data_IF_250266134311
#
_entry.id   IF_250266134311
#
_cell.length_a   1.000
_cell.length_b   1.000
_cell.length_c   1.000
_cell.angle_alpha   90.00
_cell.angle_beta   90.00
_cell.angle_gamma   90.00
#
_symmetry.space_group_name_H-M   'P 1'
#
loop_
_entity.id
_entity.type
_entity.pdbx_description
1 polymer ?
#
# COMPACT_ATOMS: atom_id res chain seq x y z
N UNK A 1 12.13 4.55 3.03
CA UNK A 1 11.15 4.54 2.14
C UNK A 1 10.26 3.77 1.90
N UNK A 2 9.50 3.26 1.82
CA UNK A 2 8.80 1.67 1.40
C UNK A 2 7.96 1.66 0.16
N UNK A 3 7.98 0.81 -0.29
CA UNK A 3 7.62 0.50 -2.00
C UNK A 3 6.82 -0.83 -1.79
N UNK A 4 5.94 -1.50 -2.38
CA UNK A 4 4.79 -1.92 -2.94
C UNK A 4 4.63 -1.98 -4.35
N UNK A 5 4.43 -3.04 -4.85
CA UNK A 5 3.75 -3.79 -6.17
C UNK A 5 3.18 -4.86 -5.72
N UNK A 6 2.31 -5.11 -7.02
CA UNK A 6 1.63 -6.26 -7.02
C UNK A 6 0.02 -6.52 -7.77
N UNK A 7 -0.65 -7.65 -7.77
CA UNK A 7 -2.32 -7.63 -8.21
C UNK A 7 -2.90 -8.21 -7.21
N UNK A 8 -3.92 -7.89 -7.09
CA UNK A 8 -4.92 -8.55 -6.33
C UNK A 8 -6.07 -9.04 -7.37
N UNK A 9 -7.15 -10.35 -6.90
CA UNK A 9 -8.04 -10.27 -7.42
C UNK A 9 -9.10 -10.21 -6.51
N UNK A 10 -10.30 -9.13 -6.54
CA UNK A 10 -11.51 -8.94 -5.28
C UNK A 10 -12.71 -10.15 -5.57
N UNK A 11 -12.87 -10.18 -4.11
CA UNK A 11 -13.97 -11.35 -4.17
C UNK A 11 -15.25 -10.87 -4.47
N UNK A 12 -15.80 -9.17 -4.74
CA UNK A 12 -16.62 -8.81 -4.76
C UNK A 12 -16.18 -7.38 -5.56
N UNK A 13 -17.42 -7.09 -6.55
CA UNK A 13 -16.84 -5.85 -7.36
C UNK A 13 -16.89 -4.57 -6.71
N UNK A 14 -15.32 -4.08 -6.63
CA UNK A 14 -14.63 -2.83 -5.66
C UNK A 14 -15.08 -1.44 -6.42
N UNK A 15 -15.22 -0.74 -5.85
CA UNK A 15 -15.03 0.82 -6.56
C UNK A 15 -14.12 1.38 -5.83
N UNK A 16 -13.09 1.71 -6.07
CA UNK A 16 -11.33 2.12 -5.46
C UNK A 16 -12.00 4.16 -5.02
N UNK A 17 -12.63 4.36 -5.92
CA UNK A 17 -12.84 5.97 -5.72
C UNK A 17 -13.45 6.42 -4.50
N UNK A 18 -15.39 4.67 -4.21
CA UNK A 18 -15.77 5.15 -3.60
C UNK A 18 -15.77 4.77 -2.09
N UNK A 19 -14.75 3.72 -1.99
CA UNK A 19 -14.40 2.76 -0.84
C UNK A 19 -12.71 3.76 -0.66
N UNK A 20 -12.90 3.44 0.68
CA UNK A 20 -11.28 3.40 1.23
C UNK A 20 -10.58 2.32 1.09
N UNK A 21 -9.53 2.40 1.28
CA UNK A 21 -8.42 1.84 0.84
C UNK A 21 -7.01 1.95 2.32
N UNK A 22 -6.54 0.53 2.89
CA UNK A 22 -5.99 0.43 3.81
C UNK A 22 -4.77 -0.17 3.39
N UNK A 23 -3.50 -0.18 4.01
CA UNK A 23 -2.22 -0.69 4.01
C UNK A 23 -2.10 -0.79 5.61
N UNK A 24 -1.46 -2.23 5.74
CA UNK A 24 -0.76 -2.43 7.20
C UNK A 24 0.50 -3.33 5.90
N UNK A 25 1.90 -2.85 6.85
CA UNK A 25 2.89 -3.93 6.90
C UNK A 25 3.31 -4.29 8.16
N UNK A 26 3.23 -5.38 8.30
CA UNK A 26 3.77 -5.91 10.39
C UNK A 26 4.74 -7.09 10.26
N UNK A 27 5.52 -7.07 10.84
CA UNK A 27 6.61 -8.46 11.09
C UNK A 27 5.63 -9.07 12.39
N UNK A 28 6.89 -10.05 12.78
CA UNK A 28 5.93 -10.75 14.25
C UNK A 28 6.27 -9.80 15.43
N UNK A 29 7.08 -8.81 15.70
CA UNK A 29 7.28 -8.05 16.79
C UNK A 29 6.30 -6.79 16.63
N UNK A 30 5.99 -6.17 15.06
CA UNK A 30 5.30 -4.99 15.52
C UNK A 30 4.33 -4.82 14.29
N UNK A 31 3.79 -3.93 14.22
CA UNK A 31 3.18 -2.95 13.16
C UNK A 31 4.18 -1.89 12.38
N UNK A 32 4.65 -2.04 11.28
CA UNK A 32 5.89 -1.07 10.82
C UNK A 32 5.31 -0.37 10.17
N UNK A 33 4.14 -0.21 9.53
CA UNK A 33 3.50 0.73 9.15
C UNK A 33 1.76 0.80 8.16
N UNK A 34 1.33 2.04 8.99
CA UNK A 34 -0.32 1.47 8.76
C UNK A 34 -0.83 3.20 7.77
N UNK A 35 -1.20 3.25 7.13
CA UNK A 35 -1.69 4.37 6.73
C UNK A 35 -3.41 3.95 6.05
N UNK A 36 -4.24 4.71 5.91
CA UNK A 36 -5.66 4.66 5.11
C UNK A 36 -5.85 5.89 4.34
N UNK A 37 -6.55 5.42 2.96
CA UNK A 37 -7.32 6.23 2.58
C UNK A 37 -8.74 6.20 2.43
N UNK A 38 -9.11 7.88 2.70
CA UNK A 38 -10.58 7.63 2.83
C UNK A 38 -11.32 7.91 1.35
N UNK A 39 -13.23 7.44 0.94
CA UNK A 39 -13.53 7.32 0.12
C UNK A 39 -13.35 8.58 -0.52
N UNK A 40 -12.84 8.64 -1.91
CA UNK A 40 -12.99 10.37 -2.53
C UNK A 40 -11.53 10.48 -2.37
N UNK A 41 -10.37 9.94 -1.34
CA UNK A 41 -9.24 10.74 -1.66
C UNK A 41 -8.82 10.09 -3.00
N UNK A 42 -9.10 8.85 -3.88
CA UNK A 42 -8.14 8.35 -4.67
C UNK A 42 -9.36 8.78 -6.06
N UNK A 43 -8.37 9.68 -6.67
CA UNK A 43 -9.22 10.14 -7.84
C UNK A 43 -9.38 9.28 -9.46
N UNK A 44 -10.38 9.21 -9.56
CA UNK A 44 -10.45 8.37 -11.49
C UNK A 44 -9.93 9.20 -12.66
N UNK A 45 -9.16 7.81 -13.31
CA UNK A 45 -8.82 7.95 -14.22
C UNK A 45 -8.41 7.08 -15.29
N UNK A 46 -7.47 6.45 -15.94
CA UNK A 46 -7.58 6.08 -16.61
C UNK A 46 -6.72 4.43 -15.43
N UNK A 47 -6.29 4.87 -14.36
CA UNK A 47 -5.85 4.60 -13.16
C UNK A 47 -6.47 4.93 -11.68
N UNK A 48 -7.03 4.26 -10.93
CA UNK A 48 -7.12 5.19 -9.54
C UNK A 48 -6.14 5.85 -8.68
N UNK A 49 -5.68 7.03 -8.85
CA UNK A 49 -4.93 7.27 -8.00
C UNK A 49 -4.75 8.50 -7.47
N UNK A 50 -3.91 8.32 -6.12
CA UNK A 50 -3.59 9.50 -4.77
C UNK A 50 -2.34 9.39 -4.88
N UNK A 51 -2.16 10.78 -4.60
CA UNK A 51 -0.69 11.63 -5.21
C UNK A 51 -0.30 12.74 -4.14
N UNK A 52 0.61 12.52 -2.56
CA UNK A 52 0.40 13.23 -1.55
C UNK A 52 2.19 13.83 -1.65
N UNK A 53 2.86 15.01 -2.86
CA UNK A 53 3.74 15.14 -2.72
C UNK A 53 4.59 15.90 -1.63
N UNK A 54 3.78 16.08 -0.48
CA UNK A 54 3.64 17.26 0.44
C UNK A 54 4.47 15.76 1.65
N UNK A 55 4.07 14.36 1.73
CA UNK A 55 4.39 13.23 1.99
C UNK A 55 6.28 13.15 2.20
N UNK A 56 6.73 13.60 1.03
CA UNK A 56 8.23 13.26 1.19
C UNK A 56 8.94 14.54 1.83
N UNK A 57 8.61 15.45 2.27
CA UNK A 57 9.09 16.21 3.07
C UNK A 57 8.28 16.04 4.62
N UNK A 58 7.91 15.34 5.02
CA UNK A 58 6.94 15.26 6.16
C UNK A 58 5.83 15.23 6.57
N UNK A 59 5.49 16.23 5.71
CA UNK A 59 4.43 17.26 5.36
C UNK A 59 3.06 16.57 4.88
N UNK A 60 2.83 15.60 4.71
CA UNK A 60 1.72 14.76 3.52
C UNK A 60 0.99 14.71 5.15
N UNK A 61 -0.15 14.01 4.13
CA UNK A 61 -1.17 13.24 4.80
C UNK A 61 -1.67 12.18 4.97
N UNK A 62 -2.58 11.69 5.62
CA UNK A 62 -2.58 9.76 5.63
C UNK A 62 -1.17 8.69 5.59
N UNK A 63 -0.55 9.63 7.30
CA UNK A 63 0.42 8.53 7.33
C UNK A 63 1.71 8.80 6.90
N UNK A 64 2.50 9.69 5.94
CA UNK A 64 3.63 9.74 5.20
C UNK A 64 3.11 8.81 3.70
N UNK A 65 1.90 8.28 3.57
CA UNK A 65 1.40 7.84 2.07
C UNK A 65 2.07 9.06 0.94
N UNK A 66 2.72 8.34 -0.05
CA UNK A 66 2.94 9.53 -0.91
C UNK A 66 2.18 9.11 -2.21
N UNK A 67 2.11 7.54 -2.32
CA UNK A 67 1.39 7.23 -3.99
C UNK A 67 0.30 6.03 -3.65
N UNK A 68 -0.98 6.23 -4.32
CA UNK A 68 -1.37 4.60 -4.17
C UNK A 68 -2.00 5.02 -5.67
N UNK A 69 -1.49 3.79 -6.63
CA UNK A 69 -2.38 3.54 -7.67
C UNK A 69 -2.69 2.03 -7.91
N UNK A 70 -4.07 1.54 -8.35
CA UNK A 70 -4.98 0.67 -8.59
C UNK A 70 -5.51 0.61 -10.45
N UNK A 71 -4.81 -0.02 -10.81
CA UNK A 71 -4.72 -0.31 -12.28
C UNK A 71 -5.90 -1.88 -12.37
N UNK A 72 -6.80 -1.77 -13.16
CA UNK A 72 -7.85 -2.57 -13.18
C UNK A 72 -7.10 -3.18 -14.69
N UNK A 73 -7.26 -4.43 -14.85
CA UNK A 73 -6.50 -5.52 -15.61
C UNK A 73 -7.68 -6.50 -15.63
N UNK A 74 -8.75 -6.98 -16.72
CA UNK A 74 -9.49 -8.42 -16.53
C UNK A 74 -10.07 -8.19 -15.03
N UNK A 75 -9.57 -9.57 -14.38
CA UNK A 75 -10.34 -9.68 -13.21
C UNK A 75 -9.29 -9.16 -11.92
N UNK A 76 -8.52 -8.53 -12.65
CA UNK A 76 -7.24 -8.22 -11.18
C UNK A 76 -6.92 -7.01 -10.97
N UNK A 77 -6.61 -6.42 -10.03
CA UNK A 77 -6.13 -4.79 -9.89
C UNK A 77 -4.67 -5.28 -9.24
N UNK A 78 -4.07 -4.43 -10.44
CA UNK A 78 -2.61 -4.40 -10.08
C UNK A 78 -2.29 -2.81 -9.54
N UNK A 79 -1.60 -3.00 -8.40
CA UNK A 79 -1.89 -1.91 -7.21
C UNK A 79 -0.06 -1.71 -7.02
N UNK A 80 -0.14 -0.50 -7.01
CA UNK A 80 1.60 -0.28 -6.28
C UNK A 80 1.11 1.28 -5.27
N UNK A 81 1.75 0.66 -3.92
CA UNK A 81 2.14 1.92 -2.94
C UNK A 81 3.54 2.67 -2.84
N UNK A 82 3.59 3.75 -2.47
CA UNK A 82 4.87 4.33 -1.76
C UNK A 82 4.44 5.09 -0.59
N UNK A 83 5.31 4.97 0.23
CA UNK A 83 5.19 6.32 1.67
C UNK A 83 6.31 6.10 2.06
N UNK A 84 6.25 6.98 2.59
CA UNK A 84 7.62 7.86 3.54
C UNK A 84 7.28 7.30 4.85
N UNK A 85 7.93 6.07 5.63
CA UNK A 85 7.48 5.46 7.08
C UNK A 85 9.33 5.99 7.59
N UNK A 86 9.40 5.59 8.94
CA UNK A 86 10.49 5.29 9.77
C UNK A 86 9.98 3.63 9.66
N UNK A 87 10.87 2.74 9.20
CA UNK A 87 11.10 1.54 8.90
C UNK A 87 12.31 0.72 10.19
N UNK A 88 12.61 1.72 11.06
CA UNK A 88 14.02 1.44 11.53
C UNK A 88 13.24 -0.45 12.52
N UNK A 89 12.02 -0.47 12.88
CA UNK A 89 11.49 -1.67 13.29
C UNK A 89 11.55 -2.96 12.47
N UNK A 90 11.60 -2.26 11.30
CA UNK A 90 11.37 -3.66 9.85
C UNK A 90 13.02 -4.25 10.06
N UNK A 91 13.35 -5.39 11.32
CA UNK A 91 14.15 -6.21 11.28
C UNK A 91 14.52 -7.47 10.97
N UNK A 92 13.50 -7.85 10.89
CA UNK A 92 13.03 -9.43 10.69
C UNK A 92 12.73 -9.63 8.66
N UNK A 93 13.17 -10.46 8.14
CA UNK A 93 13.10 -10.84 6.55
C UNK A 93 11.72 -11.21 6.06
N UNK A 94 10.61 -12.17 7.05
CA UNK A 94 9.74 -12.49 6.75
C UNK A 94 8.64 -11.30 7.32
N UNK A 95 7.79 -10.37 6.31
CA UNK A 95 6.78 -9.35 6.93
C UNK A 95 5.55 -10.04 6.04
N UNK A 96 4.29 -9.43 6.83
CA UNK A 96 2.96 -9.11 5.93
C UNK A 96 2.21 -7.89 5.90
N UNK A 97 1.87 -8.48 4.36
CA UNK A 97 0.88 -6.70 3.75
C UNK A 97 -0.09 -7.43 4.03
N UNK A 98 -1.09 -6.47 4.88
CA UNK A 98 -2.28 -6.41 4.45
C UNK A 98 -2.87 -5.08 3.89
N UNK A 99 -3.71 -5.50 2.77
CA UNK A 99 -4.55 -4.15 1.68
C UNK A 99 -5.90 -4.48 2.14
N UNK A 100 -6.83 -3.43 2.32
CA UNK A 100 -8.13 -3.65 2.63
C UNK A 100 -8.73 -2.71 1.20
N UNK A 101 -9.65 -3.05 0.91
CA UNK A 101 -10.52 -2.48 -0.55
C UNK A 101 -11.85 -2.17 -0.27
N UNK A 102 -12.38 -1.19 0.24
CA UNK A 102 -14.17 -1.56 1.03
C UNK A 102 -13.82 -2.58 1.99
N UNK A 103 -14.73 -4.13 1.95
CA UNK A 103 -15.19 -4.84 2.86
C UNK A 103 -14.06 -6.23 2.01
N UNK A 104 -13.47 -6.03 0.90
CA UNK A 104 -12.17 -7.20 0.50
C UNK A 104 -11.24 -6.74 0.93
N UNK A 105 -10.36 -7.70 1.76
CA UNK A 105 -8.98 -7.52 2.20
C UNK A 105 -8.11 -8.80 1.39
N UNK A 106 -7.11 -8.71 0.98
CA UNK A 106 -5.79 -9.42 0.92
C UNK A 106 -4.73 -8.93 1.72
N UNK A 107 -3.99 -10.55 2.19
CA UNK A 107 -2.68 -10.74 2.91
C UNK A 107 -2.23 -11.72 2.36
N UNK A 108 -0.55 -11.18 2.39
CA UNK A 108 0.46 -11.99 1.82
C UNK A 108 1.45 -11.66 3.17
N UNK A 109 2.08 -12.95 3.48
CA UNK A 109 3.18 -12.69 4.00
C UNK A 109 4.40 -13.44 2.77
N UNK A 110 5.72 -12.68 3.34
CA UNK A 110 6.89 -13.14 2.26
C UNK A 110 8.14 -12.91 2.95
N UNK A 111 9.35 -13.20 2.54
CA UNK A 111 10.25 -12.56 2.57
C UNK A 111 10.71 -11.20 1.98
N UNK A 112 11.17 -10.19 2.33
CA UNK A 112 11.31 -9.06 1.74
C UNK A 112 12.74 -9.01 1.99
N UNK A 113 13.15 -8.88 0.95
CA UNK A 113 14.63 -7.88 0.62
C UNK A 113 15.29 -6.91 1.12
N UNK A 114 16.13 -6.33 2.00
CA UNK A 114 17.01 -5.69 2.34
C UNK A 114 17.55 -4.90 0.78
N UNK A 115 17.63 -3.54 1.01
CA UNK A 115 18.47 -2.67 -0.09
C UNK A 115 18.88 -1.58 0.02
N UNK A 116 19.67 -0.88 -0.44
CA UNK A 116 20.65 0.20 -0.33
C UNK A 116 19.47 1.57 -0.03
N UNK A 117 18.28 0.94 -0.35
CA UNK A 117 17.27 2.53 -0.10
C UNK A 117 16.47 1.70 0.42
N UNK A 118 16.29 0.85 1.23
CA UNK A 118 14.92 0.20 2.54
C UNK A 118 14.60 -0.88 1.76
N UNK A 119 13.55 -1.79 1.69
CA UNK A 119 12.90 -2.66 2.31
C UNK A 119 12.23 -3.04 1.04
N UNK A 120 11.88 -4.29 -0.10
CA UNK A 120 11.46 -4.45 -1.40
C UNK A 120 11.01 -5.87 -1.41
N UNK A 121 9.77 -5.81 -1.71
CA UNK A 121 9.22 -7.05 -1.56
C UNK A 121 9.00 -7.24 -3.32
N UNK A 122 9.66 -8.26 -4.22
CA UNK A 122 10.09 -8.69 -5.17
C UNK A 122 9.28 -9.81 -5.70
N UNK A 123 7.99 -9.83 -6.34
CA UNK A 123 7.24 -10.89 -7.04
C UNK A 123 7.51 -11.61 -8.32
#
# INVERSE_FOLDING_TARGET
>A
MLRMHGALTPATPIDPVGEGFEVVLRNADAVLYHAALLPGDLSRARRSTFLDRAAASGRGRRNGLFRVSLLRRERRYHFAVQAYADLTGATLPTMTIRIAIGDDVFVSAADWRRTRFGWALDF
#
